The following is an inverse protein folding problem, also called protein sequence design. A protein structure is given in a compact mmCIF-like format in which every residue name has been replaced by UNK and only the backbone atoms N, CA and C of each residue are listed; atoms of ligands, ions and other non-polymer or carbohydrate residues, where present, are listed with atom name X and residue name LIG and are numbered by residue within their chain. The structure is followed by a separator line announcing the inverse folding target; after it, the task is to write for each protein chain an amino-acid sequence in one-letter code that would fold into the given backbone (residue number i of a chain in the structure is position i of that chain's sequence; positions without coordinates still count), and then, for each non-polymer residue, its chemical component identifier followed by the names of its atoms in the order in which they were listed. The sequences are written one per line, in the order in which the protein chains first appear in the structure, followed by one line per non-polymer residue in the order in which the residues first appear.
data_IF_876801848875
#
_entry.id   IF_876801848875
#
_cell.length_a   1.000
_cell.length_b   1.000
_cell.length_c   1.000
_cell.angle_alpha   90.00
_cell.angle_beta   90.00
_cell.angle_gamma   90.00
#
_symmetry.space_group_name_H-M   'P 1'
#
loop_
_entity.id
_entity.type
_entity.pdbx_description
1 polymer ?
#
# COMPACT_ATOMS: atom_id res chain seq x y z
N UNK A 1 43.47 -16.26 18.80
CA UNK A 1 42.10 -15.95 18.50
C UNK A 1 42.53 -14.67 18.70
N UNK A 2 42.09 -14.07 17.39
CA UNK A 2 41.32 -12.20 17.09
C UNK A 2 39.83 -12.38 17.37
N UNK A 3 39.52 -11.47 18.44
CA UNK A 3 38.24 -10.62 18.30
C UNK A 3 37.50 -10.02 17.09
N UNK A 4 36.58 -10.84 16.73
CA UNK A 4 34.98 -9.62 15.91
C UNK A 4 34.51 -8.71 16.88
N UNK A 5 35.02 -7.69 16.35
CA UNK A 5 34.30 -6.19 16.97
C UNK A 5 33.57 -5.39 15.34
N UNK A 6 34.12 -5.80 14.08
CA UNK A 6 33.65 -5.03 13.11
C UNK A 6 32.04 -5.27 12.48
N UNK A 7 31.43 -6.58 12.96
CA UNK A 7 30.10 -6.94 12.25
C UNK A 7 29.05 -6.06 12.87
N UNK A 8 28.84 -5.84 14.06
CA UNK A 8 28.04 -5.01 14.94
C UNK A 8 27.63 -3.01 15.02
N UNK A 9 28.97 -2.81 14.50
CA UNK A 9 29.30 -1.37 14.26
C UNK A 9 28.40 -1.11 12.69
N UNK A 10 28.67 -2.01 12.15
CA UNK A 10 27.69 -1.81 10.68
C UNK A 10 26.26 -1.92 10.92
N UNK A 11 25.72 -2.93 11.42
CA UNK A 11 24.20 -2.83 11.47
C UNK A 11 23.69 -1.59 12.56
N UNK A 12 24.20 -1.59 13.64
CA UNK A 12 24.08 -0.19 14.46
C UNK A 12 23.47 1.03 13.40
N UNK A 13 24.38 1.21 12.67
CA UNK A 13 24.53 2.31 11.92
C UNK A 13 23.28 2.39 10.98
N UNK A 14 23.34 1.17 10.02
CA UNK A 14 22.36 0.80 9.23
C UNK A 14 20.45 0.90 9.68
N UNK A 15 20.38 0.69 11.12
CA UNK A 15 19.11 0.37 12.11
C UNK A 15 19.05 2.37 12.02
N UNK A 16 20.22 3.27 12.69
CA UNK A 16 19.54 4.75 12.63
C UNK A 16 19.73 5.07 11.48
N UNK A 17 20.04 4.63 10.20
CA UNK A 17 20.26 5.35 9.08
C UNK A 17 18.43 5.03 8.45
N UNK A 18 18.07 3.86 8.43
CA UNK A 18 16.48 3.06 8.66
C UNK A 18 15.71 3.69 8.97
N UNK A 19 16.10 4.28 10.67
CA UNK A 19 14.93 5.29 11.35
C UNK A 19 15.02 6.80 11.35
N UNK A 20 16.40 6.95 10.91
CA UNK A 20 15.96 8.48 10.77
C UNK A 20 15.57 8.31 9.34
N UNK A 21 15.27 7.82 8.21
CA UNK A 21 14.86 7.96 6.71
C UNK A 21 13.55 7.61 7.04
N UNK A 22 12.83 6.51 7.72
CA UNK A 22 11.28 6.64 7.98
C UNK A 22 11.08 7.63 8.59
N UNK A 23 11.19 8.33 9.95
CA UNK A 23 10.80 9.58 10.11
C UNK A 23 10.72 10.94 9.50
N UNK A 24 11.83 10.85 8.46
CA UNK A 24 12.17 11.72 7.85
C UNK A 24 10.64 11.67 6.66
N UNK A 25 10.48 10.30 6.12
CA UNK A 25 9.42 9.89 5.22
C UNK A 25 8.37 10.25 5.69
N UNK A 26 8.21 10.08 7.26
CA UNK A 26 6.81 10.51 8.01
C UNK A 26 6.36 12.09 7.80
N UNK A 27 7.56 13.12 8.46
CA UNK A 27 7.60 14.26 8.17
C UNK A 27 7.37 14.54 6.80
N UNK A 28 7.61 14.30 5.77
CA UNK A 28 7.33 14.37 4.61
C UNK A 28 5.96 14.29 3.85
N UNK A 29 5.53 13.22 4.07
CA UNK A 29 4.48 12.52 4.59
C UNK A 29 3.11 13.60 5.15
N UNK A 30 3.28 14.02 6.19
CA UNK A 30 2.38 15.01 7.10
C UNK A 30 2.61 16.10 6.25
N UNK A 31 3.71 16.89 6.03
CA UNK A 31 3.83 18.00 5.38
C UNK A 31 3.22 17.66 3.86
N UNK A 32 3.11 17.09 2.98
CA UNK A 32 2.27 16.69 1.75
C UNK A 32 1.05 16.70 2.11
N UNK A 33 0.63 16.04 3.00
CA UNK A 33 -1.10 15.64 3.29
C UNK A 33 -1.54 17.05 3.79
N UNK A 34 -0.65 17.97 4.61
CA UNK A 34 -0.86 19.44 5.16
C UNK A 34 -1.22 20.31 4.26
N UNK A 35 0.22 20.61 3.46
CA UNK A 35 0.14 21.62 2.34
C UNK A 35 -0.68 21.09 1.11
N UNK A 36 -0.81 20.16 0.54
CA UNK A 36 -1.34 19.59 -0.81
C UNK A 36 -3.01 18.70 -0.28
N UNK A 37 -3.83 19.18 0.28
CA UNK A 37 -4.99 19.13 0.76
C UNK A 37 -6.34 18.31 -0.27
N UNK A 38 -5.54 18.49 -1.12
CA UNK A 38 -5.80 17.89 -2.96
C UNK A 38 -6.86 16.94 -2.82
N UNK A 39 -8.52 16.92 -3.52
CA UNK A 39 -9.59 15.71 -2.83
C UNK A 39 -8.89 14.92 -4.20
N UNK A 40 -8.38 15.27 -5.51
CA UNK A 40 -7.57 14.26 -6.32
C UNK A 40 -6.97 13.96 -6.21
N UNK A 41 -5.72 14.02 -5.47
CA UNK A 41 -4.96 12.84 -5.06
C UNK A 41 -5.55 11.83 -4.48
N UNK A 42 -6.11 10.84 -4.62
CA UNK A 42 -7.17 9.87 -4.08
C UNK A 42 -6.03 9.18 -3.37
N UNK A 43 -5.50 8.52 -4.61
CA UNK A 43 -4.46 7.48 -4.54
C UNK A 43 -2.73 7.54 -4.67
N UNK A 44 -1.77 7.10 -4.12
CA UNK A 44 -0.64 7.23 -3.96
C UNK A 44 0.14 5.98 -4.37
N UNK A 45 -0.41 5.30 -5.10
CA UNK A 45 -0.19 3.94 -5.23
C UNK A 45 0.68 3.60 -7.32
N UNK A 46 1.07 3.28 -7.44
CA UNK A 46 1.88 2.59 -8.69
C UNK A 46 0.75 2.44 -9.92
N UNK A 47 0.00 1.65 -9.69
CA UNK A 47 -0.98 1.11 -10.45
C UNK A 47 -1.08 -0.07 -11.04
N UNK A 48 -1.77 -0.08 -11.37
CA UNK A 48 -1.47 -2.20 -12.38
C UNK A 48 -2.36 -1.78 -13.28
N UNK A 49 -1.84 -2.91 -14.69
CA UNK A 49 -2.86 -2.94 -15.83
C UNK A 49 -2.88 -4.57 -16.14
N UNK A 50 -4.01 -5.27 -16.95
CA UNK A 50 -4.00 -6.49 -17.04
C UNK A 50 -2.86 -6.29 -18.36
N UNK A 51 -2.03 -7.25 -18.72
CA UNK A 51 -1.32 -7.53 -19.64
C UNK A 51 -2.08 -7.97 -20.38
N UNK A 52 -2.20 -8.44 -21.99
CA UNK A 52 -2.47 -9.39 -22.90
C UNK A 52 -1.99 -10.95 -22.72
N UNK A 53 -3.09 -11.69 -22.99
CA UNK A 53 -4.29 -11.73 -23.28
C UNK A 53 -5.38 -11.19 -22.24
N UNK A 54 -5.38 -11.31 -21.28
CA UNK A 54 -6.32 -11.12 -19.92
C UNK A 54 -6.44 -9.44 -19.94
N UNK A 55 -7.94 -9.56 -19.89
CA UNK A 55 -8.71 -7.88 -20.16
C UNK A 55 -9.56 -8.19 -18.61
N UNK A 56 -9.14 -8.38 -17.63
CA UNK A 56 -9.69 -8.16 -16.00
C UNK A 56 -9.72 -6.46 -15.90
N UNK A 57 -10.56 -5.76 -16.00
CA UNK A 57 -10.58 -4.75 -15.68
C UNK A 57 -12.10 -3.79 -14.70
N UNK A 58 -12.04 -3.48 -14.21
CA UNK A 58 -13.38 -3.14 -13.72
C UNK A 58 -14.20 -1.97 -14.40
N UNK A 59 -15.10 -2.23 -14.55
CA UNK A 59 -16.02 -1.32 -14.99
C UNK A 59 -16.15 -0.13 -13.95
N UNK A 60 -16.10 1.10 -14.23
CA UNK A 60 -15.77 1.91 -13.10
C UNK A 60 -16.88 3.26 -13.84
N UNK A 61 -17.35 3.69 -12.93
CA UNK A 61 -17.84 5.66 -12.87
C UNK A 61 -17.26 6.10 -13.49
N UNK A 62 -18.05 7.34 -14.26
CA UNK A 62 -16.75 7.94 -15.31
C UNK A 62 -15.69 9.02 -14.43
N UNK A 63 -16.69 9.51 -12.83
CA UNK A 63 -15.41 10.20 -11.76
C UNK A 63 -14.20 9.25 -11.43
N UNK A 64 -14.49 7.86 -11.74
CA UNK A 64 -13.57 6.71 -11.61
C UNK A 64 -11.83 7.04 -12.49
N UNK A 65 -12.46 7.26 -14.12
CA UNK A 65 -11.48 6.68 -14.89
C UNK A 65 -10.52 7.89 -14.87
N UNK A 66 -10.26 8.90 -14.24
CA UNK A 66 -9.06 9.07 -13.95
C UNK A 66 -7.80 8.35 -13.48
N UNK A 67 -8.63 7.99 -12.67
CA UNK A 67 -7.64 7.22 -11.33
C UNK A 67 -7.40 5.75 -12.01
N UNK A 68 -8.28 5.05 -12.80
CA UNK A 68 -8.64 3.61 -13.36
C UNK A 68 -6.93 2.64 -13.03
N UNK A 69 -5.94 3.19 -13.16
CA UNK A 69 -4.67 2.34 -13.11
C UNK A 69 -4.65 2.15 -11.67
N UNK A 70 -4.72 3.33 -10.53
CA UNK A 70 -4.39 3.20 -9.12
C UNK A 70 -5.69 2.51 -8.57
N UNK A 71 -6.76 2.33 -9.39
CA UNK A 71 -8.39 1.57 -8.77
C UNK A 71 -7.80 0.13 -9.27
N UNK A 72 -7.51 -0.03 -10.42
CA UNK A 72 -7.11 -1.63 -11.27
C UNK A 72 -6.34 -2.74 -10.22
N UNK A 73 -5.01 -1.84 -9.41
CA UNK A 73 -4.16 -2.17 -8.51
C UNK A 73 -4.90 -2.69 -7.35
N UNK A 74 -5.98 -1.91 -6.72
CA UNK A 74 -6.30 -1.95 -5.62
C UNK A 74 -7.81 -3.83 -6.34
N UNK A 75 -8.26 -3.43 -7.15
CA UNK A 75 -8.93 -4.23 -7.61
C UNK A 75 -8.52 -5.82 -7.71
N UNK A 76 -7.52 -5.73 -8.50
CA UNK A 76 -6.35 -6.63 -8.25
C UNK A 76 -6.59 -7.55 -7.16
N UNK A 77 -6.05 -6.86 -6.02
CA UNK A 77 -5.68 -7.11 -4.22
C UNK A 77 -7.04 -7.84 -3.89
N UNK A 78 -8.07 -6.55 -3.63
CA UNK A 78 -8.75 -6.61 -3.15
C UNK A 78 -10.23 -7.97 -3.64
N UNK A 79 -10.24 -7.91 -5.16
CA UNK A 79 -11.34 -8.89 -5.44
C UNK A 79 -11.13 -10.26 -5.67
N UNK A 80 -9.84 -10.35 -5.07
CA UNK A 80 -9.56 -12.22 -4.77
C UNK A 80 -9.96 -12.88 -3.99
N UNK A 81 -11.19 -11.74 -3.12
CA UNK A 81 -11.70 -12.95 -1.94
C UNK A 81 -13.02 -12.21 -2.46
N UNK A 82 -14.19 -12.96 -2.09
CA UNK A 82 -15.51 -12.23 -2.14
C UNK A 82 -15.84 -11.17 -0.65
N UNK A 83 -15.69 -9.96 -1.01
CA UNK A 83 -15.84 -8.98 0.06
C UNK A 83 -17.46 -8.49 0.56
N UNK A 84 -18.17 -9.28 -0.04
CA UNK A 84 -19.43 -9.05 -0.07
C UNK A 84 -19.92 -8.97 1.16
N UNK A 85 -20.68 -8.15 1.80
CA UNK A 85 -21.10 -8.26 3.54
C UNK A 85 -19.83 -8.47 4.56
N UNK A 86 -18.76 -8.44 4.21
CA UNK A 86 -17.81 -8.45 5.07
C UNK A 86 -17.96 -7.55 5.85
N UNK A 87 -16.66 -7.77 6.62
CA UNK A 87 -15.86 -6.60 7.62
C UNK A 87 -14.32 -6.89 7.35
N UNK A 88 -13.78 -5.11 6.45
CA UNK A 88 -12.45 -5.23 6.10
C UNK A 88 -12.05 -4.29 6.90
N UNK A 89 -10.82 -3.86 6.99
CA UNK A 89 -9.52 -3.45 7.67
C UNK A 89 -9.09 -2.72 6.69
N UNK A 90 -8.61 -1.53 6.10
CA UNK A 90 -7.16 -1.31 5.44
C UNK A 90 -6.30 -0.78 6.64
N UNK A 91 -4.86 -0.98 6.75
CA UNK A 91 -4.12 -0.84 7.39
C UNK A 91 -2.78 -0.26 6.35
N UNK A 92 -2.71 1.47 6.74
CA UNK A 92 -2.18 2.16 5.66
C UNK A 92 -2.93 2.57 4.69
N UNK A 93 -3.99 2.89 4.96
CA UNK A 93 -5.31 3.92 4.15
C UNK A 93 -4.41 5.05 3.22
N UNK A 94 -3.47 5.81 3.73
CA UNK A 94 -3.07 6.90 3.13
C UNK A 94 -4.61 7.93 2.80
N UNK A 95 -4.42 8.05 1.70
CA UNK A 95 -5.76 9.46 0.85
C UNK A 95 -7.07 8.76 0.65
N UNK A 96 -7.29 7.16 0.92
CA UNK A 96 -8.41 7.07 0.85
C UNK A 96 -9.41 6.38 -0.10
N UNK A 97 -8.16 6.61 -1.53
CA UNK A 97 -9.23 5.97 -2.25
C UNK A 97 -9.21 4.83 -2.76
N UNK A 98 -8.48 3.72 -2.20
CA UNK A 98 -8.56 2.79 -2.25
C UNK A 98 -9.64 2.07 -1.68
N UNK A 99 -9.73 2.20 -0.35
CA UNK A 99 -10.58 1.56 0.61
C UNK A 99 -11.92 2.06 0.64
N UNK A 100 -12.30 3.52 -0.17
CA UNK A 100 -13.38 4.22 -0.86
C UNK A 100 -13.54 3.54 -2.07
N UNK A 101 -12.84 2.78 -3.27
CA UNK A 101 -13.13 2.11 -4.09
C UNK A 101 -13.49 0.82 -3.66
N UNK A 102 -12.76 0.05 -3.00
CA UNK A 102 -13.40 -1.16 -2.51
C UNK A 102 -15.05 -1.42 -1.49
N UNK A 103 -15.13 -0.24 -0.60
CA UNK A 103 -16.37 0.31 -0.63
C UNK A 103 -17.25 0.12 -1.40
N UNK A 104 -17.40 0.87 -2.21
CA UNK A 104 -18.09 1.16 -3.13
C UNK A 104 -18.65 -0.18 -4.23
N UNK A 105 -17.57 -0.67 -4.67
CA UNK A 105 -17.55 -1.61 -5.99
C UNK A 105 -17.65 -3.45 -5.95
N UNK A 106 -16.72 -3.47 -4.21
CA UNK A 106 -16.42 -4.96 -3.60
C UNK A 106 -17.74 -5.09 -2.71
N UNK A 107 -18.54 -4.07 -2.43
CA UNK A 107 -19.24 -4.31 -1.02
C UNK A 107 -19.15 -4.74 0.51
N UNK A 108 -18.26 -4.26 1.01
CA UNK A 108 -17.96 -4.84 2.30
C UNK A 108 -19.36 -4.46 3.28
N UNK A 109 -19.45 -4.85 4.11
CA UNK A 109 -20.46 -4.34 4.87
C UNK A 109 -20.14 -3.05 5.93
N UNK A 110 -18.87 -2.94 6.55
CA UNK A 110 -18.17 -2.11 7.39
C UNK A 110 -16.72 -2.16 6.87
N UNK A 111 -16.15 -1.32 5.94
CA UNK A 111 -14.99 -0.93 5.59
C UNK A 111 -14.28 0.12 6.87
N UNK A 112 -12.87 -0.23 7.42
CA UNK A 112 -12.45 0.57 8.06
C UNK A 112 -11.18 0.92 7.94
N UNK A 113 -10.16 2.33 7.51
CA UNK A 113 -9.18 2.65 7.01
C UNK A 113 -8.20 3.33 8.33
N UNK A 114 -7.09 2.37 8.38
CA UNK A 114 -6.00 3.21 9.72
C UNK A 114 -5.27 3.78 8.91
N UNK A 115 -4.39 4.66 9.08
CA UNK A 115 -3.50 5.66 8.89
C UNK A 115 -2.97 6.26 9.68
N UNK A 116 -1.15 6.80 10.61
CA UNK A 116 -0.57 7.10 11.29
C UNK A 116 -0.72 8.52 11.00
N UNK A 117 -1.43 8.34 9.80
CA UNK A 117 -1.28 10.22 9.32
C UNK A 117 -2.89 11.07 10.11
N UNK A 118 -2.59 11.24 10.44
CA UNK A 118 -4.21 11.99 11.65
C UNK A 118 -4.50 13.23 10.60
N UNK A 119 -3.65 14.09 9.70
CA UNK A 119 -4.21 14.81 8.59
C UNK A 119 -4.63 13.78 7.17
N UNK A 120 -4.03 12.86 6.85
CA UNK A 120 -5.01 11.91 5.81
C UNK A 120 -6.06 11.47 6.64
N UNK A 121 -6.54 11.01 7.86
CA UNK A 121 -7.72 10.23 8.58
C UNK A 121 -8.50 11.60 8.10
N UNK A 122 -7.98 12.95 8.59
CA UNK A 122 -9.30 13.94 8.84
C UNK A 122 -9.96 14.40 7.21
N UNK A 123 -8.79 13.85 5.91
CA UNK A 123 -8.94 14.41 4.55
C UNK A 123 -10.12 13.30 4.12
N UNK A 124 -9.88 12.24 4.66
CA UNK A 124 -10.54 11.01 4.00
C UNK A 124 -11.85 11.01 4.91
N UNK A 125 -12.40 11.67 6.15
CA UNK A 125 -13.29 11.09 6.37
C UNK A 125 -14.26 12.53 6.15
N UNK A 126 -13.21 13.70 5.63
CA UNK A 126 -14.53 14.97 4.68
C UNK A 126 -14.64 14.29 3.53
N UNK A 127 -13.55 14.01 2.79
CA UNK A 127 -14.20 13.86 1.24
C UNK A 127 -14.50 12.27 0.87
N UNK A 128 -14.09 11.44 1.16
CA UNK A 128 -14.67 10.14 1.32
C UNK A 128 -15.78 9.69 2.12
N UNK A 129 -16.71 10.26 2.28
CA UNK A 129 -17.94 9.86 3.39
C UNK A 129 -18.82 8.85 2.17
N UNK A 130 -18.99 7.81 2.50
CA UNK A 130 -19.85 6.59 2.49
C UNK A 130 -19.99 6.26 3.66
N UNK A 131 -21.35 5.66 3.46
CA UNK A 131 -21.82 4.76 4.73
C UNK A 131 -21.34 3.52 4.80
N UNK A 132 -20.70 3.24 6.00
CA UNK A 132 -20.27 2.13 6.31
C UNK A 132 -18.49 2.23 5.91
N UNK A 133 -18.21 3.32 5.94
CA UNK A 133 -16.70 3.60 5.64
C UNK A 133 -16.34 4.83 6.31
N UNK A 134 -15.43 4.73 7.44
CA UNK A 134 -14.54 5.08 8.43
C UNK A 134 -13.31 5.09 8.09
N UNK A 135 -12.52 6.03 8.86
CA UNK A 135 -11.31 6.15 8.57
C UNK A 135 -10.44 6.61 10.20
N UNK A 136 -9.53 5.67 10.60
CA UNK A 136 -9.12 6.06 12.48
C UNK A 136 -7.71 6.34 11.81
N UNK A 137 -7.32 7.17 12.84
CA UNK A 137 -6.22 7.14 13.49
C UNK A 137 -5.39 6.40 14.34
N UNK A 138 -3.90 5.39 13.83
CA UNK A 138 -3.44 4.25 14.49
C UNK A 138 -2.55 3.69 13.91
N UNK A 139 -1.49 2.77 14.55
CA UNK A 139 -0.25 2.39 13.68
C UNK A 139 -0.46 1.04 13.33
N UNK A 140 -0.17 0.38 12.69
CA UNK A 140 0.33 -0.88 12.13
C UNK A 140 0.84 -1.99 13.25
N UNK A 141 1.82 -1.20 13.65
CA UNK A 141 2.04 -1.89 15.19
C UNK A 141 1.05 -2.36 16.24
N UNK A 142 0.01 -1.67 16.56
CA UNK A 142 -0.91 -1.64 17.75
C UNK A 142 -2.24 -1.21 17.44
N UNK A 143 -2.55 -1.82 16.43
CA UNK A 143 -4.41 -2.12 16.04
C UNK A 143 -5.23 -2.08 17.31
N UNK A 144 -6.18 -0.79 17.01
CA UNK A 144 -6.65 -0.50 18.29
C UNK A 144 -7.89 -1.16 18.35
N UNK A 145 -8.23 -2.83 17.90
CA UNK A 145 -8.78 -3.16 17.71
C UNK A 145 -9.08 -4.70 18.08
N UNK A 146 -10.47 -5.75 18.75
CA UNK A 146 -10.06 -6.56 19.62
C UNK A 146 -9.82 -7.79 18.08
N UNK A 147 -9.53 -8.83 19.30
CA UNK A 147 -8.88 -10.01 18.52
C UNK A 147 -10.34 -10.57 17.23
N UNK A 148 -9.71 -11.27 16.34
CA UNK A 148 -10.70 -11.59 15.41
C UNK A 148 -11.91 -10.61 15.23
N UNK A 149 -11.41 -9.73 14.95
CA UNK A 149 -13.00 -8.33 14.33
C UNK A 149 -13.19 -8.30 12.87
N UNK A 150 -12.20 -8.81 12.00
CA UNK A 150 -12.47 -9.15 10.62
C UNK A 150 -12.29 -10.11 9.76
N UNK A 151 -13.19 -9.77 8.99
CA UNK A 151 -13.17 -11.14 7.55
C UNK A 151 -12.02 -10.89 6.76
N UNK A 152 -11.27 -9.71 6.81
CA UNK A 152 -10.47 -9.23 6.14
C UNK A 152 -9.37 -8.42 6.39
N UNK A 153 -8.21 -8.22 6.15
CA UNK A 153 -7.28 -6.88 6.18
C UNK A 153 -6.90 -6.95 4.94
N UNK A 154 -6.78 -5.73 4.25
CA UNK A 154 -6.02 -5.08 3.19
C UNK A 154 -4.49 -4.38 3.73
N UNK A 155 -3.60 -4.59 2.71
CA UNK A 155 -2.45 -3.75 2.93
C UNK A 155 -1.86 -3.36 1.34
N UNK A 156 -1.75 -2.55 0.96
CA UNK A 156 -1.23 -2.17 -0.41
C UNK A 156 -0.60 -0.43 -0.05
N UNK A 157 0.97 -1.03 -1.02
CA UNK A 157 1.94 0.01 -1.05
C UNK A 157 2.20 0.91 0.32
N UNK A 158 1.83 0.47 1.52
CA UNK A 158 2.60 1.19 2.83
C UNK A 158 3.45 0.49 3.86
N UNK A 159 3.63 -1.15 3.94
CA UNK A 159 4.11 -1.95 4.53
C UNK A 159 6.10 -2.00 4.21
N UNK A 160 6.12 -1.06 2.97
CA UNK A 160 7.76 -1.03 3.35
C UNK A 160 7.83 0.31 3.73
N UNK A 161 7.15 0.89 4.66
CA UNK A 161 7.31 2.06 5.73
C UNK A 161 6.97 1.59 6.65
N UNK A 162 6.73 0.77 7.14
CA UNK A 162 6.85 -0.01 8.54
C UNK A 162 8.05 -0.40 9.44
N UNK A 163 8.31 0.07 10.38
CA UNK A 163 9.29 -0.20 11.27
C UNK A 163 10.31 -1.18 11.66
N UNK A 164 8.69 -2.20 11.42
CA UNK A 164 8.92 -4.18 11.78
C UNK A 164 7.30 -4.55 10.99
N UNK A 165 8.18 -5.63 10.36
CA UNK A 165 7.21 -6.18 9.37
C UNK A 165 6.37 -7.51 10.37
N UNK A 166 7.07 -7.81 10.90
CA UNK A 166 6.63 -8.87 11.93
C UNK A 166 5.52 -9.09 13.33
N UNK A 167 6.15 -7.30 13.56
CA UNK A 167 4.90 -6.86 14.55
C UNK A 167 3.59 -6.46 13.81
N UNK A 168 3.79 -6.18 12.38
CA UNK A 168 2.49 -5.73 11.70
C UNK A 168 1.81 -6.98 11.61
N UNK A 169 2.71 -7.82 11.05
CA UNK A 169 2.17 -9.11 10.71
C UNK A 169 1.10 -9.82 11.67
N UNK A 170 2.10 -9.80 12.90
CA UNK A 170 1.27 -10.21 14.02
C UNK A 170 0.06 -9.40 14.44
N UNK A 171 -0.16 -8.32 14.28
CA UNK A 171 -1.54 -7.59 14.61
C UNK A 171 -2.54 -8.07 13.54
N UNK A 172 -2.08 -8.11 12.19
CA UNK A 172 -2.75 -8.69 11.30
C UNK A 172 -3.44 -9.89 11.84
N UNK A 173 -2.67 -11.15 11.89
CA UNK A 173 -2.96 -12.43 12.62
C UNK A 173 -3.94 -12.25 14.12
N UNK A 174 -3.86 -11.08 14.53
CA UNK A 174 -4.81 -11.28 15.98
C UNK A 174 -5.99 -10.43 15.55
N UNK A 175 -6.27 -9.46 14.66
CA UNK A 175 -7.64 -8.67 14.64
C UNK A 175 -8.08 -10.12 13.65
N UNK A 176 -7.69 -10.27 12.62
CA UNK A 176 -8.29 -11.54 11.26
C UNK A 176 -8.78 -12.84 12.55
N UNK A 177 -10.47 -12.64 11.82
CA UNK A 177 -11.03 -14.05 12.58
C UNK A 177 -10.80 -15.22 11.47
N UNK A 178 -10.74 -16.14 12.37
CA UNK A 178 -10.37 -17.87 12.24
C UNK A 178 -11.03 -17.71 10.44
N UNK A 179 -10.33 -18.34 9.45
CA UNK A 179 -10.63 -18.25 8.00
C UNK A 179 -10.57 -17.08 7.42
N UNK A 180 -10.16 -15.45 7.77
CA UNK A 180 -10.26 -14.43 7.73
C UNK A 180 -8.90 -14.32 6.35
N UNK A 181 -8.95 -13.15 5.71
CA UNK A 181 -8.20 -13.16 4.74
C UNK A 181 -6.85 -12.24 4.85
N UNK A 182 -5.51 -12.23 4.64
CA UNK A 182 -5.00 -11.07 4.68
C UNK A 182 -4.47 -10.71 2.92
N UNK A 183 -4.97 -9.51 2.44
CA UNK A 183 -4.54 -9.02 1.14
C UNK A 183 -3.86 -8.40 1.25
N UNK A 184 -2.20 -8.77 0.24
CA UNK A 184 -1.61 -7.85 0.51
C UNK A 184 -0.62 -7.41 -1.01
N UNK A 185 -0.63 -6.10 -1.31
CA UNK A 185 0.31 -6.26 -2.44
C UNK A 185 1.55 -4.89 -1.89
N UNK A 186 2.43 -5.16 -2.43
CA UNK A 186 3.80 -3.84 -2.26
C UNK A 186 5.07 -4.24 -2.96
N UNK A 187 6.43 -3.75 -2.76
CA UNK A 187 7.59 -3.68 -3.20
C UNK A 187 8.40 -4.11 -2.70
N UNK A 188 9.66 -4.71 -3.03
CA UNK A 188 10.63 -4.29 -2.28
C UNK A 188 12.00 -4.42 -2.87
N UNK A 189 13.01 -4.24 -2.96
CA UNK A 189 14.31 -5.17 -3.36
C UNK A 189 14.42 -6.18 -3.57
N UNK A 190 14.71 -7.25 -4.73
CA UNK A 190 14.33 -7.90 -4.82
C UNK A 190 14.97 -9.32 -3.97
N UNK A 191 16.47 -8.64 -3.27
CA UNK A 191 17.11 -9.20 -2.51
C UNK A 191 16.40 -9.78 -1.25
N UNK A 192 15.51 -8.89 -1.21
CA UNK A 192 14.92 -8.46 0.38
C UNK A 192 13.15 -9.47 0.01
N UNK A 193 12.87 -10.08 -1.28
CA UNK A 193 11.84 -10.71 -1.43
C UNK A 193 11.45 -12.13 -0.38
N UNK A 194 12.91 -12.63 -0.41
CA UNK A 194 12.71 -13.88 0.56
C UNK A 194 12.38 -13.79 1.93
N UNK A 195 13.11 -12.31 2.29
CA UNK A 195 12.91 -11.55 3.59
C UNK A 195 11.25 -11.91 3.92
N UNK A 196 10.70 -11.26 3.46
CA UNK A 196 9.32 -11.03 3.31
C UNK A 196 8.68 -12.30 3.40
N UNK A 197 8.86 -12.93 2.53
CA UNK A 197 7.96 -14.22 2.22
C UNK A 197 8.00 -15.41 3.25
N UNK A 198 9.47 -15.59 4.21
CA UNK A 198 9.40 -15.91 4.95
C UNK A 198 8.43 -15.09 6.56
N UNK A 199 8.91 -14.01 6.57
CA UNK A 199 7.97 -13.20 7.14
C UNK A 199 6.21 -13.20 7.57
N UNK A 200 6.03 -12.97 5.88
CA UNK A 200 4.19 -13.65 5.68
C UNK A 200 4.06 -14.97 6.35
N UNK A 201 4.83 -16.14 6.25
CA UNK A 201 4.70 -17.18 6.28
C UNK A 201 4.94 -17.78 7.51
N UNK A 202 5.66 -16.82 8.32
CA UNK A 202 5.97 -16.96 10.00
C UNK A 202 5.07 -17.28 10.97
N UNK A 203 4.06 -16.43 10.79
CA UNK A 203 2.87 -16.08 11.84
C UNK A 203 1.49 -16.56 11.54
N UNK A 204 1.79 -17.88 10.95
CA UNK A 204 0.20 -18.51 11.52
C UNK A 204 -0.57 -17.96 10.18
N UNK A 205 -0.38 -17.30 9.16
CA UNK A 205 -0.78 -17.32 8.07
C UNK A 205 -0.19 -18.42 6.76
N UNK A 206 -1.47 -18.75 6.60
CA UNK A 206 -1.04 -19.75 5.17
C UNK A 206 -1.23 -18.77 3.83
N UNK A 207 -0.18 -19.04 2.97
CA UNK A 207 -0.16 -18.39 1.79
C UNK A 207 -1.18 -19.38 0.63
N UNK A 208 -2.09 -18.41 0.27
CA UNK A 208 -3.05 -19.13 -0.81
C UNK A 208 -2.68 -18.70 -2.09
N UNK A 209 -2.44 -17.35 -2.26
CA UNK A 209 -1.90 -17.30 -3.66
C UNK A 209 -0.76 -16.09 -3.38
N UNK A 210 0.00 -16.72 -4.56
CA UNK A 210 1.13 -15.23 -4.83
C UNK A 210 1.84 -15.33 -5.98
N UNK A 211 2.05 -14.07 -6.56
CA UNK A 211 1.74 -13.17 -7.57
C UNK A 211 3.15 -12.47 -8.06
N UNK A 212 4.16 -12.58 -8.91
CA UNK A 212 4.71 -10.96 -9.44
C UNK A 212 4.24 -10.56 -10.29
N UNK A 213 3.98 -8.89 -9.85
CA UNK A 213 3.19 -8.08 -10.65
C UNK A 213 3.77 -6.87 -10.93
N UNK A 214 5.22 -7.52 -10.90
CA UNK A 214 6.11 -6.03 -11.71
C UNK A 214 5.92 -5.87 -12.92
N UNK A 215 5.71 -6.38 -13.72
CA UNK A 215 5.56 -6.41 -15.24
C UNK A 215 3.89 -5.58 -15.31
N UNK A 216 3.09 -5.72 -14.94
CA UNK A 216 1.57 -5.13 -14.81
C UNK A 216 1.71 -3.44 -14.60
N UNK A 217 2.58 -3.52 -13.47
CA UNK A 217 2.40 -2.45 -12.51
C UNK A 217 3.66 -1.24 -13.23
N UNK A 218 4.88 -2.08 -13.81
CA UNK A 218 5.53 -1.35 -14.96
C UNK A 218 4.73 -0.54 -16.26
N UNK A 219 3.81 -1.60 -16.67
CA UNK A 219 2.95 -0.89 -17.89
C UNK A 219 2.08 -0.07 -17.00
N UNK A 220 1.53 -0.14 -15.91
CA UNK A 220 0.55 1.07 -15.73
C UNK A 220 1.22 2.48 -15.42
N UNK A 221 2.42 2.42 -15.14
CA UNK A 221 3.48 3.76 -14.63
C UNK A 221 3.66 4.27 -16.54
N UNK A 222 3.91 3.65 -17.06
CA UNK A 222 4.24 3.49 -18.70
C UNK A 222 2.93 4.76 -19.04
N UNK A 223 1.91 4.09 -18.97
CA UNK A 223 0.44 4.42 -19.25
C UNK A 223 -0.30 5.36 -18.34
N UNK A 224 0.07 5.75 -17.38
CA UNK A 224 -0.01 6.62 -16.30
C UNK A 224 0.73 8.03 -15.84
N UNK A 225 2.00 8.09 -16.74
CA UNK A 225 3.05 9.09 -16.92
C UNK A 225 2.44 10.33 -16.75
N UNK A 226 1.80 10.25 -18.32
CA UNK A 226 1.41 11.79 -18.73
C UNK A 226 0.59 12.54 -17.51
N UNK A 227 -0.55 11.58 -17.49
CA UNK A 227 -1.89 11.88 -16.40
C UNK A 227 -1.09 12.64 -15.00
N UNK A 228 -0.18 11.86 -14.56
CA UNK A 228 0.53 12.30 -13.31
C UNK A 228 1.42 13.15 -13.88
N UNK A 229 2.47 13.71 -14.23
CA UNK A 229 3.09 14.41 -14.93
C UNK A 229 2.07 16.08 -15.10
N UNK A 230 0.66 15.85 -15.55
CA UNK A 230 -0.08 17.03 -15.95
C UNK A 230 -0.40 17.30 -14.05
N UNK A 231 -0.91 16.65 -13.56
CA UNK A 231 -0.99 16.99 -12.01
C UNK A 231 -0.05 17.21 -11.30
N UNK A 232 1.26 16.80 -11.42
CA UNK A 232 2.16 17.15 -10.49
C UNK A 232 2.46 18.87 -11.44
N UNK A 233 2.42 19.34 -12.49
CA UNK A 233 2.49 20.31 -13.06
C UNK A 233 1.65 21.88 -12.24
N UNK A 234 0.49 21.58 -12.25
CA UNK A 234 -0.85 22.04 -12.21
C UNK A 234 -0.56 22.25 -10.43
N UNK A 235 -0.19 21.31 -9.56
CA UNK A 235 -0.34 21.49 -8.16
C UNK A 235 0.83 21.56 -7.37
N UNK A 236 1.60 21.01 -7.70
CA UNK A 236 3.18 21.32 -7.03
C UNK A 236 4.38 22.58 -7.93
N UNK A 237 4.48 22.90 -6.29
CA UNK A 237 5.36 24.27 -6.93
C UNK A 237 6.56 23.77 -7.75
N UNK A 238 7.53 24.38 -8.39
CA UNK A 238 8.74 24.08 -9.34
C UNK A 238 9.71 23.87 -8.84
N UNK A 239 9.94 24.17 -7.34
CA UNK A 239 10.63 23.30 -6.70
C UNK A 239 10.70 22.02 -6.03
N UNK A 240 9.68 21.42 -6.15
CA UNK A 240 9.55 20.25 -5.30
C UNK A 240 9.14 19.70 -6.48
N UNK A 241 8.37 20.04 -7.95
CA UNK A 241 8.23 19.10 -8.61
C UNK A 241 9.12 17.58 -9.02
N UNK A 242 10.88 17.77 -9.02
CA UNK A 242 11.47 17.19 -9.12
C UNK A 242 11.41 15.67 -7.82
N UNK A 243 11.42 15.96 -6.74
CA UNK A 243 10.92 14.82 -5.47
C UNK A 243 10.24 14.32 -6.27
N UNK A 244 8.70 14.99 -6.26
CA UNK A 244 7.44 14.24 -6.20
C UNK A 244 6.87 13.27 -7.96
N UNK A 245 8.04 13.95 -9.36
CA UNK A 245 8.37 12.86 -10.07
C UNK A 245 9.14 11.69 -9.83
N UNK A 246 9.78 11.82 -9.00
CA UNK A 246 10.50 10.46 -8.30
C UNK A 246 9.32 9.67 -7.66
N UNK A 247 8.79 10.21 -6.65
CA UNK A 247 7.71 9.35 -5.74
C UNK A 247 6.60 9.10 -6.80
N UNK A 248 5.95 9.47 -7.89
CA UNK A 248 5.04 8.91 -8.77
C UNK A 248 5.70 7.69 -9.35
N UNK A 249 6.83 8.00 -9.51
CA UNK A 249 7.20 6.46 -10.33
C UNK A 249 7.15 7.03 -11.82
N UNK A 250 6.87 8.22 -12.33
CA UNK A 250 6.89 8.46 -13.93
C UNK A 250 7.67 8.17 -14.31
N UNK A 251 7.76 7.31 -15.76
CA UNK A 251 8.73 7.41 -16.89
C UNK A 251 10.00 8.10 -16.96
N UNK A 252 11.11 7.20 -16.94
CA UNK A 252 12.68 7.53 -16.28
C UNK A 252 12.80 7.98 -14.96
N UNK A 253 11.66 7.96 -13.85
CA UNK A 253 12.60 7.71 -12.71
C UNK A 253 13.08 6.86 -12.45
N UNK A 254 13.71 7.03 -11.25
CA UNK A 254 14.54 5.95 -10.71
C UNK A 254 13.83 5.10 -10.01
N UNK A 255 12.76 5.17 -9.73
CA UNK A 255 11.60 4.38 -9.13
C UNK A 255 11.81 3.55 -10.68
N UNK A 256 11.04 3.89 -11.52
CA UNK A 256 10.30 3.24 -12.93
C UNK A 256 11.75 2.59 -13.30
N UNK A 257 12.76 3.08 -13.27
CA UNK A 257 13.85 2.08 -13.52
C UNK A 257 14.69 0.78 -12.92
N UNK A 258 14.10 1.35 -11.49
CA UNK A 258 14.17 0.30 -11.01
C UNK A 258 13.30 -1.40 -10.63
N UNK A 259 11.90 -0.60 -11.09
CA UNK A 259 11.33 -1.74 -11.90
C UNK A 259 12.00 -2.33 -13.12
N UNK A 260 11.91 -1.41 -13.89
CA UNK A 260 12.52 -2.05 -15.29
C UNK A 260 13.45 -2.83 -15.55
N UNK A 261 14.81 -2.61 -14.62
CA UNK A 261 15.89 -3.59 -13.90
C UNK A 261 15.91 -4.66 -13.22
N UNK A 262 14.63 -4.93 -12.72
CA UNK A 262 14.29 -5.92 -11.62
C UNK A 262 14.88 -5.51 -10.73
N UNK A 263 15.59 -4.36 -9.77
CA UNK A 263 16.00 -4.33 -8.79
C UNK A 263 14.82 -4.14 -7.74
N UNK A 264 13.85 -3.86 -7.85
CA UNK A 264 12.78 -3.71 -7.15
C UNK A 264 11.50 -4.44 -7.84
N UNK A 265 11.05 -5.68 -7.44
CA UNK A 265 10.01 -6.08 -7.84
C UNK A 265 9.05 -5.79 -7.19
N UNK A 266 7.27 -5.95 -7.05
CA UNK A 266 6.10 -5.69 -6.98
C UNK A 266 5.47 -7.28 -6.99
N UNK A 267 5.07 -7.20 -5.37
CA UNK A 267 4.65 -8.89 -5.12
C UNK A 267 3.04 -8.15 -4.75
N UNK A 268 2.51 -9.43 -4.95
CA UNK A 268 1.04 -9.58 -4.75
C UNK A 268 0.49 -11.24 -3.91
N UNK A 269 -0.11 -10.94 -2.82
CA UNK A 269 -0.35 -11.99 -2.04
C UNK A 269 -1.74 -11.77 -1.77
N UNK A 270 -2.79 -13.28 -1.43
CA UNK A 270 -3.32 -14.18 -0.58
C UNK A 270 -3.12 -15.01 0.26
N UNK A 271 -3.25 -14.34 1.80
CA UNK A 271 -3.45 -15.20 3.05
C UNK A 271 -3.93 -15.48 3.61
N UNK A 272 -4.51 -16.60 4.38
CA UNK A 272 -5.80 -17.15 5.29
C UNK A 272 -5.14 -17.20 6.69
N UNK A 273 -5.59 -16.78 7.66
CA UNK A 273 -5.73 -17.54 9.05
C UNK A 273 -6.35 -18.72 8.94
N UNK A 274 -5.98 -19.95 9.71
CA UNK A 274 -5.85 -21.37 9.99
C UNK A 274 -7.87 -20.62 11.12
N UNK A 275 -8.32 -21.94 10.73
CA UNK A 275 -9.84 -21.64 11.08
C UNK A 275 -9.16 -22.22 12.42
#
# INVERSE_FOLDING_TARGET
MPSQPAAEATEGGRCRKRALNQALWRVAYELLASRFPMPEWAFMNYGYTALPPLTDSPELDPSDEPDRYCIQLYHQVASRVDLTGSTLLEVGSGRGGGLSYVKRYLRPSLAIGVDLSAVAVRLCNRHRAVAGLVYDHGDARALQFPDSSFDAVLNVESSHCYPSMETFISEVHRVLRPGGHFLFADFRPAEVLPALHRQLCGCGLRVVEKEVITPNVLEALELDSDRKLGLIRATVPRWLQGPFRRFAGIRESQTHESFRTGRHEYVRYVLRKSA
#
